data_IF_669270525874
#
_entry.id   IF_669270525874
#
_cell.length_a   1.000
_cell.length_b   1.000
_cell.length_c   1.000
_cell.angle_alpha   90.00
_cell.angle_beta   90.00
_cell.angle_gamma   90.00
#
_symmetry.space_group_name_H-M   'P 1'
#
loop_
_entity.id
_entity.type
_entity.pdbx_description
1 polymer ?
#
# COMPACT_ATOMS: atom_id res chain seq x y z
N UNK A 1 -12.31 31.66 -3.74
CA UNK A 1 -12.63 31.83 -5.01
C UNK A 1 -12.79 30.46 -5.68
N UNK A 2 -13.81 30.32 -6.06
CA UNK A 2 -14.45 28.58 -6.84
C UNK A 2 -15.31 29.82 -7.93
N UNK A 3 -15.28 30.42 -8.46
CA UNK A 3 -15.96 30.48 -10.15
C UNK A 3 -15.32 29.59 -10.95
N UNK A 4 -16.38 28.49 -11.13
CA UNK A 4 -15.88 27.38 -12.44
C UNK A 4 -15.75 27.59 -13.54
N UNK A 5 -14.88 27.50 -13.94
CA UNK A 5 -14.38 27.72 -15.86
C UNK A 5 -15.44 26.94 -16.31
N UNK A 6 -16.53 27.18 -16.76
CA UNK A 6 -18.13 26.77 -17.66
C UNK A 6 -17.61 26.88 -19.47
N UNK A 7 -16.67 27.90 -19.48
CA UNK A 7 -16.35 27.65 -21.01
C UNK A 7 -16.15 25.98 -21.44
N UNK A 8 -17.03 25.56 -23.15
CA UNK A 8 -16.35 24.45 -23.62
C UNK A 8 -15.36 24.82 -23.57
N UNK A 9 -14.69 23.59 -24.16
CA UNK A 9 -12.88 23.49 -24.95
C UNK A 9 -13.73 23.50 -26.22
N UNK A 10 -12.34 23.50 -27.03
CA UNK A 10 -12.64 22.97 -28.73
C UNK A 10 -13.23 21.95 -29.19
N UNK A 11 -13.63 20.81 -28.01
CA UNK A 11 -14.58 19.40 -28.65
C UNK A 11 -15.41 19.44 -28.11
N UNK A 12 -16.61 20.89 -27.28
CA UNK A 12 -17.67 21.10 -27.32
C UNK A 12 -17.70 20.73 -26.14
N UNK A 13 -16.71 20.24 -25.11
CA UNK A 13 -17.21 19.98 -23.49
C UNK A 13 -16.77 20.81 -22.47
N UNK A 14 -18.02 21.22 -21.44
CA UNK A 14 -17.43 21.37 -20.31
C UNK A 14 -16.35 20.74 -19.38
N UNK A 15 -15.29 21.95 -18.95
CA UNK A 15 -14.65 20.85 -18.35
C UNK A 15 -15.36 20.03 -16.90
N UNK A 16 -16.49 19.77 -16.34
CA UNK A 16 -16.63 18.68 -15.93
C UNK A 16 -17.01 17.52 -16.63
N UNK A 17 -17.92 17.86 -17.80
CA UNK A 17 -18.38 16.61 -18.26
C UNK A 17 -16.62 15.88 -18.99
N UNK A 18 -15.62 16.91 -19.51
CA UNK A 18 -14.46 16.37 -19.50
C UNK A 18 -14.12 15.67 -18.78
N UNK A 19 -13.83 15.97 -17.28
CA UNK A 19 -13.74 15.37 -15.83
C UNK A 19 -14.44 14.14 -16.27
N UNK A 20 -16.10 13.74 -15.85
CA UNK A 20 -16.59 12.44 -15.86
C UNK A 20 -16.15 11.56 -17.00
N UNK A 21 -16.00 12.14 -17.85
CA UNK A 21 -15.32 10.75 -19.34
C UNK A 21 -14.06 10.92 -19.07
N UNK A 22 -13.09 10.93 -18.48
CA UNK A 22 -11.89 11.06 -18.10
C UNK A 22 -11.82 9.65 -17.22
N UNK A 23 -12.51 10.04 -15.84
CA UNK A 23 -13.11 9.10 -14.47
C UNK A 23 -13.78 7.80 -15.28
N UNK A 24 -14.26 8.25 -16.20
CA UNK A 24 -15.04 6.43 -16.82
C UNK A 24 -14.02 5.55 -17.50
N UNK A 25 -13.21 6.31 -18.75
CA UNK A 25 -11.99 5.93 -18.95
C UNK A 25 -11.16 5.07 -18.09
N UNK A 26 -10.46 5.91 -17.04
CA UNK A 26 -9.94 5.67 -16.11
C UNK A 26 -10.36 4.49 -15.30
N UNK A 27 -11.81 4.52 -14.84
CA UNK A 27 -12.18 3.28 -14.27
C UNK A 27 -12.28 2.12 -14.97
N UNK A 28 -12.68 2.17 -15.99
CA UNK A 28 -12.38 0.95 -17.12
C UNK A 28 -11.11 0.59 -17.68
N UNK A 29 -9.83 0.98 -17.23
CA UNK A 29 -8.78 1.00 -17.60
C UNK A 29 -8.29 0.38 -16.44
N UNK A 30 -8.54 0.74 -15.31
CA UNK A 30 -8.22 0.26 -14.18
C UNK A 30 -8.72 -1.43 -13.63
N UNK A 31 -10.35 -1.44 -14.60
CA UNK A 31 -10.90 -2.71 -14.82
C UNK A 31 -10.12 -4.16 -15.30
N UNK A 32 -9.40 -3.48 -16.34
CA UNK A 32 -9.03 -3.91 -17.58
C UNK A 32 -7.10 -4.66 -16.98
N UNK A 33 -6.80 -3.65 -16.21
CA UNK A 33 -5.53 -4.08 -15.38
C UNK A 33 -5.83 -5.15 -14.51
N UNK A 34 -6.83 -5.14 -13.96
CA UNK A 34 -7.17 -5.78 -12.90
C UNK A 34 -7.11 -7.08 -13.14
N UNK A 35 -8.15 -7.43 -14.59
CA UNK A 35 -8.52 -8.96 -15.05
C UNK A 35 -7.09 -9.42 -15.83
N UNK A 36 -6.56 -8.76 -16.45
CA UNK A 36 -5.11 -9.07 -16.55
C UNK A 36 -4.27 -9.62 -15.32
N UNK A 37 -4.15 -8.76 -14.70
CA UNK A 37 -2.83 -8.94 -13.51
C UNK A 37 -3.71 -10.65 -12.49
N UNK A 38 -4.85 -10.90 -12.35
CA UNK A 38 -5.35 -12.00 -12.08
C UNK A 38 -4.90 -13.04 -12.69
N UNK A 39 -5.28 -13.06 -14.24
CA UNK A 39 -4.95 -13.70 -15.13
C UNK A 39 -3.11 -14.16 -15.20
N UNK A 40 -2.40 -12.92 -14.85
CA UNK A 40 -1.24 -13.17 -14.96
C UNK A 40 -0.30 -13.69 -13.78
N UNK A 41 -1.68 -13.91 -12.72
CA UNK A 41 -0.84 -14.31 -11.53
C UNK A 41 -1.02 -16.18 -11.51
N UNK A 42 -2.60 -16.44 -12.42
CA UNK A 42 -2.87 -17.47 -12.85
C UNK A 42 -1.27 -18.46 -13.27
N UNK A 43 -1.07 -17.99 -14.91
CA UNK A 43 0.07 -18.18 -15.35
C UNK A 43 1.20 -18.16 -14.81
N UNK A 44 1.46 -17.06 -14.11
CA UNK A 44 2.91 -17.45 -13.37
C UNK A 44 3.06 -18.66 -12.00
N UNK A 45 1.87 -18.98 -11.51
CA UNK A 45 2.04 -19.70 -10.38
C UNK A 45 1.90 -21.12 -11.61
N UNK A 46 1.67 -21.48 -12.51
CA UNK A 46 1.61 -22.59 -13.23
C UNK A 46 3.30 -22.75 -13.87
N UNK A 47 3.96 -22.03 -14.15
CA UNK A 47 5.45 -21.70 -14.41
C UNK A 47 6.26 -21.83 -12.75
N UNK A 48 5.75 -21.92 -11.77
CA UNK A 48 6.37 -22.01 -10.47
C UNK A 48 6.81 -20.89 -9.81
N UNK A 49 6.22 -19.58 -10.53
CA UNK A 49 6.36 -18.42 -9.65
C UNK A 49 5.10 -17.17 -8.55
N UNK A 50 5.37 -17.93 -7.58
CA UNK A 50 3.68 -17.58 -6.60
C UNK A 50 4.33 -16.82 -5.58
N UNK A 51 3.21 -15.65 -5.99
CA UNK A 51 3.47 -14.45 -4.79
C UNK A 51 2.25 -15.07 -3.77
N UNK A 52 2.94 -15.35 -2.97
CA UNK A 52 2.09 -15.30 -1.65
C UNK A 52 1.11 -14.29 -1.44
N UNK A 53 0.24 -15.04 -0.66
CA UNK A 53 -0.95 -14.46 0.52
C UNK A 53 0.22 -14.52 2.03
N UNK A 54 -0.66 -13.88 2.93
CA UNK A 54 0.08 -14.46 4.36
C UNK A 54 -0.72 -15.40 4.85
N UNK A 55 -1.76 -16.35 4.23
CA UNK A 55 -2.32 -17.44 4.73
C UNK A 55 -1.65 -18.31 3.87
N UNK A 56 -0.83 -18.13 3.25
CA UNK A 56 -0.14 -19.23 2.30
C UNK A 56 1.29 -19.52 2.65
N UNK A 57 2.04 -18.61 3.51
CA UNK A 57 3.28 -18.57 4.35
C UNK A 57 3.41 -19.85 5.40
N UNK A 58 3.80 -20.74 5.29
CA UNK A 58 4.71 -21.52 6.04
C UNK A 58 5.43 -21.07 7.24
N UNK A 59 5.31 -21.79 8.68
CA UNK A 59 6.05 -21.82 9.78
C UNK A 59 7.24 -21.55 9.53
N UNK A 60 8.30 -22.49 8.88
CA UNK A 60 9.61 -21.83 8.38
C UNK A 60 9.80 -20.90 7.49
N UNK A 61 9.18 -20.61 6.58
CA UNK A 61 8.93 -19.20 5.99
C UNK A 61 8.78 -17.82 6.56
N UNK A 62 7.88 -18.25 7.53
CA UNK A 62 7.50 -17.01 8.03
C UNK A 62 8.78 -16.95 9.77
N UNK A 63 9.45 -18.02 9.59
CA UNK A 63 10.74 -17.56 10.39
C UNK A 63 11.75 -16.85 9.58
N UNK A 64 12.06 -17.19 8.91
CA UNK A 64 13.01 -16.40 7.48
C UNK A 64 12.59 -15.34 7.08
N UNK A 65 11.27 -15.23 6.85
CA UNK A 65 10.72 -13.39 6.62
C UNK A 65 10.62 -13.17 8.13
N UNK A 66 10.35 -13.38 9.16
CA UNK A 66 10.68 -12.75 10.73
C UNK A 66 11.86 -12.22 10.87
N UNK A 67 13.06 -12.91 10.21
CA UNK A 67 14.49 -12.78 10.82
C UNK A 67 15.29 -11.31 9.34
N UNK A 68 14.21 -11.61 8.05
CA UNK A 68 14.46 -11.09 6.97
C UNK A 68 14.07 -9.60 7.26
N UNK A 69 13.15 -9.27 8.03
CA UNK A 69 12.15 -8.21 8.55
C UNK A 69 13.45 -7.41 9.87
N UNK A 70 13.62 -8.19 10.67
CA UNK A 70 13.96 -7.25 11.59
C UNK A 70 15.59 -6.74 10.90
N UNK A 71 16.40 -7.75 10.40
CA UNK A 71 17.63 -7.22 10.13
C UNK A 71 17.73 -6.16 8.89
N UNK A 72 16.29 -5.74 7.62
CA UNK A 72 16.99 -5.92 6.44
C UNK A 72 16.04 -4.42 6.68
N UNK A 73 14.50 -4.78 7.26
CA UNK A 73 12.99 -3.77 7.08
C UNK A 73 13.00 -2.97 8.14
N UNK A 74 13.29 -3.61 9.03
CA UNK A 74 12.66 -2.92 10.85
C UNK A 74 13.86 -1.45 10.72
N UNK A 75 14.66 -1.63 10.65
CA UNK A 75 15.86 -0.54 11.13
C UNK A 75 15.80 0.81 10.17
N UNK A 76 15.13 0.36 9.15
CA UNK A 76 14.86 1.77 7.77
C UNK A 76 13.23 2.01 8.00
N UNK A 77 12.59 1.61 8.94
CA UNK A 77 11.10 2.14 9.26
C UNK A 77 11.12 3.04 10.17
N UNK A 78 10.19 4.17 9.72
CA UNK A 78 9.56 5.05 10.94
C UNK A 78 8.69 5.43 11.19
N UNK A 79 7.61 4.38 11.89
CA UNK A 79 5.92 4.59 11.99
C UNK A 79 5.53 5.74 12.42
N UNK A 80 4.82 6.34 12.33
CA UNK A 80 4.18 7.98 12.53
C UNK A 80 2.64 7.64 13.09
N UNK A 81 2.61 8.34 14.09
CA UNK A 81 1.33 8.06 14.87
C UNK A 81 0.41 9.20 14.44
N UNK A 82 -0.52 9.26 14.30
CA UNK A 82 -1.64 10.32 13.53
C UNK A 82 -2.38 10.70 15.05
N UNK A 83 -2.51 12.18 14.58
CA UNK A 83 -3.38 12.51 16.12
C UNK A 83 -3.62 13.73 16.51
N UNK A 84 -4.82 14.28 16.14
CA UNK A 84 -5.66 15.38 15.85
C UNK A 84 -4.92 17.03 16.19
N UNK A 85 -3.84 16.66 17.63
CA UNK A 85 -3.16 17.80 17.69
C UNK A 85 -1.93 18.08 16.98
N UNK A 86 -1.20 16.91 15.72
CA UNK A 86 -0.37 17.88 15.42
C UNK A 86 -0.65 17.79 13.74
N UNK A 87 -0.17 18.47 13.00
CA UNK A 87 -0.42 18.15 11.44
C UNK A 87 -0.12 16.82 10.89
N UNK A 88 -1.09 16.89 9.40
CA UNK A 88 -1.03 15.85 9.12
C UNK A 88 0.55 15.05 7.99
N UNK A 89 1.38 14.38 8.94
CA UNK A 89 2.46 13.83 8.32
C UNK A 89 2.77 13.98 6.33
N UNK A 90 3.81 14.34 6.02
CA UNK A 90 4.21 14.73 4.73
C UNK A 90 4.27 13.63 3.80
N UNK A 91 3.61 13.36 3.17
CA UNK A 91 3.85 11.96 1.96
C UNK A 91 4.55 12.35 1.08
N UNK A 92 5.71 11.97 0.76
CA UNK A 92 6.51 12.08 -0.89
C UNK A 92 5.51 11.85 -2.09
N UNK A 93 5.93 12.28 -2.82
CA UNK A 93 5.39 11.78 -4.21
C UNK A 93 5.37 10.72 -4.63
N UNK A 94 4.61 9.87 -4.78
CA UNK A 94 4.32 8.26 -5.20
C UNK A 94 4.93 7.74 -4.22
N UNK A 95 5.46 8.45 -3.17
CA UNK A 95 5.58 7.48 -1.27
C UNK A 95 4.57 6.69 -1.31
N UNK A 96 5.28 5.21 -1.25
CA UNK A 96 4.26 3.76 -0.80
C UNK A 96 4.07 3.88 0.87
N UNK A 97 3.13 3.84 0.89
CA UNK A 97 2.36 4.07 2.60
C UNK A 97 1.20 3.03 2.70
N UNK A 98 1.50 2.25 4.08
CA UNK A 98 0.89 1.95 4.60
C UNK A 98 -0.15 2.73 6.21
N UNK A 99 -1.36 2.84 5.77
CA UNK A 99 -1.88 3.20 6.96
C UNK A 99 -2.95 2.36 7.71
N UNK A 100 -2.82 2.32 8.95
CA UNK A 100 -3.08 1.37 10.06
C UNK A 100 -4.24 2.18 11.14
N UNK A 101 -5.22 1.31 11.25
CA UNK A 101 -5.63 0.91 12.68
C UNK A 101 -5.63 -0.02 13.50
N UNK A 102 -5.26 0.93 14.69
CA UNK A 102 -4.87 0.04 15.86
C UNK A 102 -5.79 -0.07 16.86
N UNK A 103 -5.49 -1.30 17.61
CA UNK A 103 -6.12 -1.08 18.93
C UNK A 103 -5.74 -1.39 20.01
N UNK A 104 -5.13 -0.82 21.37
CA UNK A 104 -4.20 -1.19 22.13
C UNK A 104 -4.65 -2.37 22.86
N UNK A 105 -4.01 -3.80 23.27
CA UNK A 105 -4.24 -4.63 23.82
C UNK A 105 -4.80 -4.49 25.19
N UNK A 106 -4.59 -3.43 25.97
CA UNK A 106 -5.09 -3.44 27.47
C UNK A 106 -6.07 -2.88 27.87
N UNK A 107 -6.93 -1.99 26.86
CA UNK A 107 -8.07 -1.04 27.14
C UNK A 107 -8.44 -0.63 25.79
N UNK A 108 -8.50 -0.99 24.79
CA UNK A 108 -9.38 -1.23 23.68
C UNK A 108 -8.75 0.08 22.71
N UNK A 109 -8.12 1.38 23.51
CA UNK A 109 -7.79 2.31 22.88
C UNK A 109 -7.49 2.57 21.49
N UNK A 110 -8.11 3.16 20.59
CA UNK A 110 -7.74 3.05 18.86
C UNK A 110 -6.75 4.06 18.71
N UNK A 111 -5.82 3.94 17.95
CA UNK A 111 -3.98 4.68 17.33
C UNK A 111 -4.63 4.59 16.06
N UNK A 112 -4.29 5.39 15.31
CA UNK A 112 -4.27 5.84 13.46
C UNK A 112 -2.76 5.70 13.39
N UNK A 113 -2.13 4.99 12.74
CA UNK A 113 -0.57 4.94 12.18
C UNK A 113 -0.43 5.32 10.52
N UNK A 114 0.52 5.46 10.17
CA UNK A 114 1.49 5.75 8.97
C UNK A 114 2.47 5.60 9.29
N UNK A 115 3.26 4.46 8.20
CA UNK A 115 3.90 3.91 7.86
C UNK A 115 4.10 3.56 6.33
N UNK A 116 5.18 4.99 6.11
CA UNK A 116 5.58 5.56 5.01
C UNK A 116 6.43 4.35 4.97
N UNK A 117 6.87 3.99 3.34
CA UNK A 117 7.73 2.66 2.74
C UNK A 117 9.12 3.56 2.32
N UNK A 118 10.47 3.40 2.69
CA UNK A 118 11.21 3.70 1.74
C UNK A 118 11.29 3.23 0.56
N UNK A 119 11.71 3.46 -0.60
CA UNK A 119 11.36 3.08 -2.37
C UNK A 119 13.17 2.35 -2.40
N UNK A 120 13.56 2.10 -1.46
CA UNK A 120 14.84 1.31 -1.88
C UNK A 120 14.45 -0.13 -0.96
N UNK A 121 13.52 -0.33 -0.63
CA UNK A 121 12.86 -1.85 0.08
C UNK A 121 12.23 -2.77 -1.43
N UNK A 122 13.20 -3.82 -1.28
CA UNK A 122 11.99 -4.14 -2.95
C UNK A 122 10.69 -4.63 -2.46
N UNK A 123 9.91 -4.54 -3.14
CA UNK A 123 8.74 -4.41 -3.29
C UNK A 123 8.57 -6.21 -3.21
N UNK A 124 8.66 -7.05 -3.50
CA UNK A 124 8.68 -8.24 -3.55
C UNK A 124 10.16 -8.76 -2.65
N UNK A 125 9.52 -9.92 -1.46
CA UNK A 125 10.79 -10.79 -0.69
C UNK A 125 10.95 -11.82 -1.06
N UNK A 126 11.92 -12.38 -1.48
CA UNK A 126 11.66 -13.87 -2.27
C UNK A 126 12.16 -14.80 -1.24
N UNK A 127 11.69 -16.25 -0.95
CA UNK A 127 12.42 -16.93 -0.36
C UNK A 127 13.73 -17.20 -0.53
N UNK A 128 14.38 -17.95 -0.21
CA UNK A 128 15.61 -18.86 -0.58
C UNK A 128 15.52 -19.84 -1.37
N UNK A 129 16.26 -20.07 -2.52
CA UNK A 129 16.08 -21.30 -3.14
C UNK A 129 14.99 -21.41 -3.48
N UNK A 130 13.98 -20.38 -3.65
CA UNK A 130 12.63 -20.75 -4.16
C UNK A 130 12.10 -19.89 -5.32
N UNK A 131 11.24 -20.12 -6.16
CA UNK A 131 10.47 -18.72 -6.78
C UNK A 131 9.33 -18.36 -6.12
N UNK A 132 9.20 -18.38 -5.15
CA UNK A 132 7.99 -17.94 -3.94
C UNK A 132 8.49 -16.09 -3.22
N UNK A 133 7.71 -15.66 -3.69
CA UNK A 133 7.51 -14.06 -3.33
C UNK A 133 6.78 -13.39 -2.12
N UNK A 134 6.86 -13.39 -1.37
CA UNK A 134 6.09 -11.99 -0.61
C UNK A 134 5.97 -10.58 -0.52
N UNK A 135 4.84 -10.09 -0.92
CA UNK A 135 4.93 -8.52 -0.90
C UNK A 135 4.80 -7.92 0.36
N UNK A 136 6.01 -6.43 0.46
CA UNK A 136 6.20 -6.02 1.22
C UNK A 136 5.32 -5.59 2.42
N UNK A 137 3.75 -5.17 1.95
CA UNK A 137 2.91 -5.03 3.14
C UNK A 137 2.43 -5.87 3.59
N UNK A 138 2.43 -6.81 3.03
CA UNK A 138 2.15 -8.25 3.91
C UNK A 138 3.09 -8.72 4.92
N UNK A 139 4.24 -8.63 4.78
CA UNK A 139 5.53 -9.06 5.16
C UNK A 139 5.79 -7.98 6.82
N UNK A 140 5.53 -6.35 6.38
CA UNK A 140 4.77 -5.61 7.10
C UNK A 140 3.67 -5.63 8.05
N UNK A 141 2.61 -6.64 7.64
CA UNK A 141 1.73 -6.70 8.64
C UNK A 141 2.09 -8.41 8.86
N UNK A 142 2.12 -8.55 8.74
CA UNK A 142 2.91 -10.11 9.79
C UNK A 142 3.52 -10.03 10.71
N UNK A 143 4.83 -8.58 11.13
CA UNK A 143 5.29 -7.85 11.68
C UNK A 143 5.05 -6.95 12.32
N UNK A 144 3.24 -6.78 12.26
CA UNK A 144 3.17 -5.29 12.79
C UNK A 144 3.20 -5.29 14.42
N UNK A 145 3.48 -6.47 15.02
CA UNK A 145 3.63 -6.81 16.64
C UNK A 145 4.85 -5.99 17.04
N UNK A 146 6.06 -6.20 15.92
CA UNK A 146 7.43 -5.78 16.63
C UNK A 146 7.30 -3.57 16.31
N UNK A 147 6.53 -3.38 15.35
CA UNK A 147 6.75 -1.58 15.01
C UNK A 147 5.51 -1.20 16.28
N UNK A 148 4.76 -2.22 16.42
CA UNK A 148 3.56 -1.59 17.47
C UNK A 148 3.07 -2.43 18.61
N UNK A 149 4.02 -2.20 19.61
CA UNK A 149 4.25 -3.76 20.64
C UNK A 149 3.01 -3.20 21.20
N UNK A 150 1.85 -4.45 21.82
CA UNK A 150 0.62 -3.97 22.99
C UNK A 150 -0.29 -3.55 22.12
N UNK A 151 -0.57 -3.64 20.61
CA UNK A 151 -1.15 -3.50 19.92
C UNK A 151 -1.65 -4.28 18.99
N UNK A 152 -2.82 -3.90 18.56
CA UNK A 152 -3.31 -5.60 17.57
C UNK A 152 -3.91 -4.36 16.29
N UNK A 153 -4.30 -5.28 15.07
CA UNK A 153 -4.58 -4.43 13.89
C UNK A 153 -5.79 -4.84 13.71
N UNK A 154 -6.79 -3.45 13.77
CA UNK A 154 -8.07 -3.48 13.11
C UNK A 154 -8.47 -3.36 12.05
N UNK A 155 -7.27 -2.53 11.39
CA UNK A 155 -8.09 -2.17 9.81
C UNK A 155 -6.57 -1.58 8.68
N UNK A 156 -6.49 -1.93 7.98
CA UNK A 156 -5.52 -1.57 7.65
C UNK A 156 -5.69 -1.18 5.66
N UNK A 157 -4.78 -0.58 5.27
CA UNK A 157 -4.47 0.25 3.34
C UNK A 157 -3.29 0.67 3.20
N UNK A 158 -3.47 0.10 1.76
CA UNK A 158 -1.73 0.90 1.26
C UNK A 158 -2.38 2.04 0.47
N UNK A 159 -1.49 2.99 0.14
CA UNK A 159 -1.71 4.12 -0.77
C UNK A 159 -0.70 4.58 -1.13
N UNK A 160 -0.77 5.77 -2.11
CA UNK A 160 0.32 6.26 -2.60
C UNK A 160 -0.67 7.57 -3.06
N UNK A 161 0.48 8.65 -2.58
CA UNK A 161 -0.18 10.03 -2.83
C UNK A 161 0.55 10.99 -4.26
N UNK A 162 -0.22 10.97 -5.29
CA UNK A 162 0.10 11.15 -6.31
C UNK A 162 -0.28 12.89 -6.31
N UNK A 163 1.27 14.02 -6.91
CA UNK A 163 0.82 15.15 -6.75
C UNK A 163 1.36 16.24 -8.15
N UNK A 164 0.48 16.82 -8.54
CA UNK A 164 0.95 17.39 -10.10
C UNK A 164 2.84 17.63 -10.01
N UNK A 165 3.73 17.60 -10.73
CA UNK A 165 4.34 18.37 -10.53
C UNK A 165 4.31 19.81 -11.18
N UNK A 166 4.11 20.16 -10.48
CA UNK A 166 4.11 22.30 -10.03
C UNK A 166 2.88 23.06 -8.82
N UNK A 167 3.66 23.12 -7.92
CA UNK A 167 3.70 24.40 -7.59
C UNK A 167 4.42 24.23 -6.23
#
# INVERSE_FOLDING_TARGET
VREGNALPSHDGRTPTEQLQLINADARRLMGAQQAVWNRLRGDLEAEGIVILSRDRVTRSEAEYLGNYFLDQVFPVLSPLAIDPAHPFPFIPNAGFSLALELARESDGRRMQALLPVPAQLPRFVRLPGTSRFLRLEDLLLMNLASLFPGYRDTGSCTFRVLRDSDL
#
